data_IF_527459012555
#
_entry.id   IF_527459012555
#
_cell.length_a   1.000
_cell.length_b   1.000
_cell.length_c   1.000
_cell.angle_alpha   90.00
_cell.angle_beta   90.00
_cell.angle_gamma   90.00
#
_symmetry.space_group_name_H-M   'P 1'
#
loop_
_entity.id
_entity.type
_entity.pdbx_description
1 polymer ?
#
# COMPACT_ATOMS: atom_id res chain seq x y z
N UNK A 1 -23.80 15.51 -19.63
CA UNK A 1 -23.35 15.24 -18.23
C UNK A 1 -21.91 14.75 -17.77
N UNK A 2 -20.61 15.82 -17.18
CA UNK A 2 -19.40 14.49 -16.91
C UNK A 2 -19.74 13.61 -16.10
N UNK A 3 -19.63 12.63 -16.18
CA UNK A 3 -19.86 10.99 -15.28
C UNK A 3 -18.93 11.50 -13.84
N UNK A 4 -19.38 11.69 -12.68
CA UNK A 4 -18.90 12.05 -11.72
C UNK A 4 -17.36 11.27 -11.40
N UNK A 5 -16.20 11.06 -12.23
CA UNK A 5 -15.27 10.49 -11.21
C UNK A 5 -14.47 11.10 -10.42
N UNK A 6 -13.49 10.62 -9.40
CA UNK A 6 -12.82 11.02 -8.04
C UNK A 6 -11.64 11.99 -8.50
N UNK A 7 -11.18 12.15 -9.93
CA UNK A 7 -10.03 13.14 -10.40
C UNK A 7 -10.56 13.65 -11.30
N UNK A 8 -12.06 14.24 -11.60
CA UNK A 8 -12.32 15.17 -12.72
C UNK A 8 -13.23 16.42 -11.98
N UNK A 9 -13.55 16.54 -10.94
CA UNK A 9 -13.92 17.71 -9.95
C UNK A 9 -13.20 19.08 -10.27
N UNK A 10 -13.80 19.88 -10.32
CA UNK A 10 -13.67 21.33 -10.57
C UNK A 10 -12.54 21.96 -9.30
N UNK A 11 -11.99 23.55 -9.49
CA UNK A 11 -11.96 23.86 -8.50
C UNK A 11 -12.08 24.27 -7.06
N UNK A 12 -13.51 24.57 -7.20
CA UNK A 12 -14.22 24.90 -6.06
C UNK A 12 -15.08 23.67 -5.46
N UNK A 13 -15.45 22.72 -6.44
CA UNK A 13 -15.36 21.26 -5.53
C UNK A 13 -14.42 20.80 -4.85
N UNK A 14 -13.04 20.70 -5.42
CA UNK A 14 -12.10 20.74 -4.45
C UNK A 14 -11.22 21.01 -3.35
N UNK A 15 -11.90 22.43 -3.20
CA UNK A 15 -11.71 23.73 -2.02
C UNK A 15 -12.09 22.03 -1.02
N UNK A 16 -13.00 21.33 -0.83
CA UNK A 16 -13.70 20.42 0.51
C UNK A 16 -12.55 19.65 0.84
N UNK A 17 -11.66 19.20 0.02
CA UNK A 17 -10.55 18.13 0.35
C UNK A 17 -9.60 18.48 0.62
N UNK A 18 -8.87 19.31 -0.23
CA UNK A 18 -8.01 20.49 0.19
C UNK A 18 -8.01 21.21 1.00
N UNK A 19 -7.51 21.08 2.23
CA UNK A 19 -7.07 22.16 2.95
C UNK A 19 -5.69 22.57 3.14
N UNK A 20 -5.44 23.60 3.75
CA UNK A 20 -4.52 24.71 3.84
C UNK A 20 -3.12 23.95 4.15
N UNK A 21 -3.52 22.93 5.38
CA UNK A 21 -2.16 22.09 6.04
C UNK A 21 -1.13 21.55 5.00
N UNK A 22 -2.14 20.73 3.92
CA UNK A 22 -1.37 20.63 2.92
C UNK A 22 0.02 20.87 2.67
N UNK A 23 0.23 22.61 3.36
CA UNK A 23 1.41 23.12 2.74
C UNK A 23 2.47 22.91 3.55
N UNK A 24 2.38 21.79 4.59
CA UNK A 24 3.46 21.42 5.92
C UNK A 24 3.32 20.06 5.43
N UNK A 25 4.91 19.31 5.99
CA UNK A 25 5.05 17.88 6.05
C UNK A 25 4.19 16.85 6.28
N UNK A 26 4.19 17.52 7.64
CA UNK A 26 3.15 16.76 8.35
C UNK A 26 1.59 16.60 7.54
N UNK A 27 1.19 18.22 7.43
CA UNK A 27 -0.09 18.28 7.20
C UNK A 27 -0.54 17.50 5.67
N UNK A 28 0.28 17.14 5.09
CA UNK A 28 0.88 16.43 3.49
C UNK A 28 0.84 15.10 3.89
N UNK A 29 1.16 14.73 5.05
CA UNK A 29 1.59 13.21 5.48
C UNK A 29 2.17 12.73 4.61
N UNK A 30 3.18 13.49 3.89
CA UNK A 30 4.29 12.65 2.93
C UNK A 30 5.66 12.79 3.14
N UNK A 31 5.78 13.22 4.46
CA UNK A 31 6.95 13.59 5.32
C UNK A 31 7.73 14.26 4.46
N UNK A 32 9.65 13.87 4.62
CA UNK A 32 10.38 14.61 3.69
C UNK A 32 10.83 14.80 2.48
N UNK A 33 9.76 13.70 1.35
CA UNK A 33 9.47 13.22 0.32
C UNK A 33 9.35 14.77 -0.55
N UNK A 34 8.03 15.42 -0.09
CA UNK A 34 7.74 16.44 -0.39
C UNK A 34 8.25 17.62 0.23
N UNK A 35 9.16 17.85 0.89
CA UNK A 35 10.29 19.32 1.79
C UNK A 35 10.63 19.74 0.02
N UNK A 36 10.87 21.10 0.33
CA UNK A 36 11.56 21.86 -0.13
C UNK A 36 12.86 22.23 0.01
N UNK A 37 13.27 22.02 1.59
CA UNK A 37 14.66 21.63 2.10
C UNK A 37 15.61 20.93 1.19
N UNK A 38 16.65 21.09 0.91
CA UNK A 38 17.51 20.21 0.11
C UNK A 38 18.46 19.19 1.48
N UNK A 39 18.68 19.30 2.59
CA UNK A 39 18.81 18.61 3.76
C UNK A 39 17.44 17.72 4.25
N UNK A 40 16.52 18.17 4.23
CA UNK A 40 15.51 16.83 4.37
C UNK A 40 15.07 16.15 3.87
N UNK A 41 15.37 16.21 2.53
CA UNK A 41 15.46 15.44 1.16
C UNK A 41 16.36 14.52 1.13
N UNK A 42 17.65 15.10 1.29
CA UNK A 42 18.96 14.13 1.77
C UNK A 42 18.39 12.89 2.93
N UNK A 43 17.99 13.27 3.86
CA UNK A 43 17.63 12.45 5.16
C UNK A 43 16.66 11.61 4.30
N UNK A 44 15.65 11.91 3.45
CA UNK A 44 15.02 10.84 2.83
C UNK A 44 15.79 9.75 2.40
N UNK A 45 16.74 9.54 1.56
CA UNK A 45 17.77 8.38 1.34
C UNK A 45 17.74 7.62 2.47
N UNK A 46 17.65 7.52 3.51
CA UNK A 46 17.71 6.75 4.71
C UNK A 46 16.67 5.49 4.40
N UNK A 47 15.52 5.72 3.40
CA UNK A 47 14.57 4.38 3.08
C UNK A 47 14.85 4.04 2.31
N UNK A 48 16.47 3.97 1.53
CA UNK A 48 17.16 3.08 1.04
C UNK A 48 17.14 1.72 1.69
N UNK A 49 17.86 1.98 3.30
CA UNK A 49 18.16 0.78 4.15
C UNK A 49 17.03 -0.40 4.01
N UNK A 50 15.54 0.35 3.61
CA UNK A 50 14.47 -0.28 3.91
C UNK A 50 14.53 -1.13 2.62
N UNK A 51 15.26 -0.59 1.18
CA UNK A 51 15.16 -1.69 0.42
C UNK A 51 16.46 -3.11 0.87
N UNK A 52 17.31 -2.79 1.17
CA UNK A 52 17.85 -3.75 1.67
C UNK A 52 17.65 -4.94 2.80
N UNK A 53 16.70 -4.55 3.57
CA UNK A 53 15.63 -5.30 4.03
C UNK A 53 14.74 -5.80 3.28
N UNK A 54 14.32 -5.45 2.23
CA UNK A 54 13.37 -5.98 1.72
C UNK A 54 13.54 -6.95 0.50
N UNK A 55 14.89 -6.99 -0.08
CA UNK A 55 15.90 -7.89 -0.82
C UNK A 55 15.83 -8.98 0.54
N UNK A 56 16.70 -9.14 1.46
CA UNK A 56 16.48 -9.54 2.23
C UNK A 56 15.34 -10.89 2.24
N UNK A 57 14.62 -10.17 2.90
CA UNK A 57 13.33 -10.67 3.29
C UNK A 57 12.05 -11.28 1.88
N UNK A 58 12.23 -10.23 0.91
CA UNK A 58 11.55 -10.90 -0.13
C UNK A 58 11.93 -11.54 -1.05
N UNK A 59 13.50 -11.42 -1.40
CA UNK A 59 14.22 -12.48 -1.96
C UNK A 59 15.14 -13.58 -2.20
N UNK A 60 16.04 -12.95 -0.93
CA UNK A 60 16.80 -13.92 -1.05
C UNK A 60 16.06 -14.78 0.63
N UNK A 61 15.38 -14.41 1.22
CA UNK A 61 15.17 -15.68 2.63
C UNK A 61 14.46 -16.79 1.71
N UNK A 62 13.38 -16.27 0.81
CA UNK A 62 12.58 -17.43 -0.18
C UNK A 62 13.73 -17.96 -1.06
N UNK A 63 14.55 -17.82 -1.17
CA UNK A 63 15.65 -18.59 -2.42
C UNK A 63 16.75 -19.66 -1.60
N UNK A 64 17.30 -18.74 -0.28
CA UNK A 64 18.34 -19.45 0.83
C UNK A 64 17.26 -20.98 1.01
N UNK A 65 16.22 -21.04 1.35
CA UNK A 65 15.14 -21.91 1.34
C UNK A 65 15.47 -23.00 1.17
N UNK A 66 16.12 -22.72 -0.45
CA UNK A 66 16.39 -24.48 -1.93
C UNK A 66 17.23 -24.77 -0.95
N UNK A 67 18.12 -24.24 -0.86
CA UNK A 67 19.57 -24.80 -0.92
C UNK A 67 19.58 -25.65 0.59
N UNK A 68 18.94 -25.06 1.71
CA UNK A 68 19.30 -25.66 3.45
C UNK A 68 18.85 -27.10 3.35
N UNK A 69 19.09 -27.88 2.98
CA UNK A 69 19.07 -29.14 2.80
C UNK A 69 18.99 -29.82 4.38
N UNK A 70 19.67 -29.23 5.54
CA UNK A 70 19.68 -30.03 7.03
C UNK A 70 19.39 -28.59 8.10
N UNK A 71 18.42 -27.57 7.62
CA UNK A 71 18.00 -26.78 8.76
C UNK A 71 16.29 -26.24 8.48
N UNK A 72 15.72 -27.12 8.09
CA UNK A 72 14.00 -26.38 8.32
C UNK A 72 13.94 -27.47 9.75
N UNK A 73 13.85 -26.78 11.23
CA UNK A 73 13.87 -27.19 12.20
C UNK A 73 12.52 -26.21 12.71
N UNK A 74 12.21 -25.48 12.12
CA UNK A 74 11.32 -24.45 12.93
C UNK A 74 9.70 -24.53 11.91
N UNK A 75 9.80 -24.77 10.90
CA UNK A 75 8.67 -24.54 9.52
C UNK A 75 8.49 -25.96 8.51
N UNK A 76 7.27 -26.45 8.21
CA UNK A 76 7.47 -27.99 7.39
C UNK A 76 7.95 -27.63 6.26
N UNK A 77 8.22 -29.21 5.78
CA UNK A 77 9.03 -28.48 4.09
C UNK A 77 7.93 -27.97 3.03
N UNK A 78 6.53 -28.51 3.32
CA UNK A 78 5.38 -27.88 2.86
C UNK A 78 5.28 -26.38 2.88
N UNK A 79 5.47 -25.78 4.01
CA UNK A 79 5.19 -24.49 3.94
C UNK A 79 6.49 -23.57 3.50
N UNK A 80 7.98 -23.74 3.40
CA UNK A 80 9.06 -23.94 3.15
C UNK A 80 9.09 -23.92 1.78
N UNK A 81 8.63 -24.92 0.89
CA UNK A 81 8.47 -24.88 -0.63
C UNK A 81 6.90 -23.96 -0.99
N UNK A 82 6.30 -23.38 -0.34
CA UNK A 82 5.32 -22.45 -0.51
C UNK A 82 5.57 -21.52 -0.35
N UNK A 83 6.72 -20.91 0.51
CA UNK A 83 7.25 -19.70 0.32
C UNK A 83 8.11 -19.60 -0.53
N UNK A 84 8.93 -20.56 -1.17
CA UNK A 84 9.91 -20.67 -2.15
C UNK A 84 9.05 -20.37 -3.41
N UNK A 85 8.12 -21.22 -3.67
CA UNK A 85 6.96 -20.94 -5.21
C UNK A 85 6.66 -19.35 -5.14
N UNK A 86 5.96 -18.89 -4.04
CA UNK A 86 5.53 -17.85 -4.00
C UNK A 86 6.58 -16.56 -4.28
N UNK A 87 7.78 -16.59 -3.64
CA UNK A 87 8.87 -15.81 -3.65
C UNK A 87 9.09 -15.98 -5.24
N UNK A 88 9.57 -16.98 -5.38
CA UNK A 88 9.86 -16.94 -7.33
C UNK A 88 9.05 -16.43 -8.48
N UNK A 89 7.43 -16.61 -7.81
CA UNK A 89 6.53 -16.36 -8.43
C UNK A 89 6.53 -14.43 -8.59
N UNK A 90 6.39 -13.61 -7.27
CA UNK A 90 7.06 -12.20 -7.20
C UNK A 90 8.14 -11.87 -7.36
N UNK A 91 9.20 -12.86 -7.55
CA UNK A 91 10.89 -12.22 -7.32
C UNK A 91 10.70 -11.11 -8.64
N UNK A 92 10.44 -11.60 -9.97
CA UNK A 92 10.60 -10.14 -10.89
C UNK A 92 9.70 -9.28 -10.79
N UNK A 93 8.96 -8.95 -10.30
CA UNK A 93 7.47 -8.20 -10.43
C UNK A 93 8.38 -7.22 -8.88
N UNK A 94 8.51 -7.75 -7.82
CA UNK A 94 9.40 -7.21 -6.67
C UNK A 94 10.40 -6.52 -6.99
N UNK A 95 11.54 -6.78 -7.40
CA UNK A 95 13.11 -6.36 -7.82
C UNK A 95 12.45 -5.04 -8.78
N UNK A 96 11.73 -5.11 -10.76
CA UNK A 96 11.48 -4.19 -10.84
C UNK A 96 10.81 -3.24 -10.13
N UNK A 97 9.72 -3.29 -9.00
CA UNK A 97 9.69 -2.33 -8.19
C UNK A 97 10.36 -1.49 -6.73
N UNK A 98 11.27 -2.81 -6.79
CA UNK A 98 12.06 -2.15 -5.71
C UNK A 98 12.92 -1.14 -6.63
N UNK A 99 13.70 -1.71 -7.81
CA UNK A 99 14.66 -0.42 -8.62
C UNK A 99 13.77 0.56 -8.82
N UNK A 100 12.41 0.61 -9.62
CA UNK A 100 11.67 1.64 -9.50
C UNK A 100 11.27 2.79 -8.11
N UNK A 101 11.18 2.12 -7.14
CA UNK A 101 11.32 2.91 -6.15
C UNK A 101 12.79 3.67 -5.50
N UNK A 102 13.61 2.63 -5.41
CA UNK A 102 15.28 3.59 -5.61
C UNK A 102 15.34 4.91 -6.60
N UNK A 103 15.62 4.59 -7.44
CA UNK A 103 15.26 5.59 -9.05
C UNK A 103 14.40 6.93 -8.69
N UNK A 104 13.51 6.68 -7.83
CA UNK A 104 12.24 7.66 -7.46
C UNK A 104 12.92 8.66 -6.04
N UNK A 105 13.04 7.56 -5.21
CA UNK A 105 13.90 8.20 -4.07
C UNK A 105 15.52 9.28 -4.68
N UNK A 106 16.34 8.44 -5.14
CA UNK A 106 17.29 9.14 -5.28
C UNK A 106 16.92 10.48 -6.42
N UNK A 107 16.13 10.33 -7.44
CA UNK A 107 15.51 11.39 -8.26
C UNK A 107 14.55 12.48 -7.40
N UNK A 108 14.38 11.95 -5.67
CA UNK A 108 13.77 13.25 -5.15
C UNK A 108 14.15 13.93 -4.61
N UNK A 109 15.74 13.53 -4.21
CA UNK A 109 16.61 14.76 -4.13
C UNK A 109 17.29 16.18 -4.55
N UNK A 110 16.41 15.39 -6.30
CA UNK A 110 16.43 16.92 -6.80
C UNK A 110 15.48 17.81 -6.69
N UNK A 111 15.86 19.23 -6.75
CA UNK A 111 14.21 19.95 -6.36
C UNK A 111 13.44 20.20 -7.51
N UNK A 112 12.21 19.79 -7.52
CA UNK A 112 11.18 19.71 -8.58
C UNK A 112 10.90 21.14 -8.85
N UNK A 113 9.67 21.81 -9.94
CA UNK A 113 9.52 22.78 -10.49
C UNK A 113 9.20 23.91 -9.24
N UNK A 114 8.00 23.24 -8.70
CA UNK A 114 7.84 24.14 -7.08
C UNK A 114 7.01 23.06 -6.72
N UNK A 115 6.55 23.38 -5.16
CA UNK A 115 6.23 22.49 -4.15
C UNK A 115 4.99 21.64 -4.14
N UNK A 116 3.81 22.32 -5.45
CA UNK A 116 3.43 21.21 -6.06
C UNK A 116 3.31 19.77 -6.48
N UNK A 117 4.39 20.02 -7.22
CA UNK A 117 5.42 18.98 -7.99
C UNK A 117 6.17 18.35 -7.60
N UNK A 118 6.58 18.37 -6.22
CA UNK A 118 7.44 18.05 -5.04
C UNK A 118 6.57 16.79 -4.76
N UNK A 119 5.04 17.47 -3.85
CA UNK A 119 4.39 16.73 -3.04
C UNK A 119 3.71 15.81 -3.69
N UNK A 120 3.19 16.13 -5.01
CA UNK A 120 2.51 15.19 -6.24
C UNK A 120 3.65 13.95 -6.13
N UNK A 121 4.96 14.32 -6.44
CA UNK A 121 6.28 13.48 -6.20
C UNK A 121 6.40 12.55 -5.37
N UNK A 122 6.48 13.28 -4.57
CA UNK A 122 6.49 12.30 -3.07
C UNK A 122 5.41 11.62 -2.74
N UNK A 123 4.46 12.09 -2.95
CA UNK A 123 2.96 10.97 -2.92
C UNK A 123 3.33 10.16 -3.57
N UNK A 124 3.13 10.22 -5.23
CA UNK A 124 3.21 9.04 -5.72
C UNK A 124 4.89 7.81 -5.40
N UNK A 125 5.97 8.58 -5.06
CA UNK A 125 6.78 7.40 -4.62
C UNK A 125 6.20 7.13 -3.21
N UNK A 126 5.70 7.75 -2.28
CA UNK A 126 5.51 7.27 -1.41
C UNK A 126 4.12 5.94 -1.37
N UNK A 127 3.44 5.95 -2.51
CA UNK A 127 2.42 5.11 -2.81
C UNK A 127 3.49 3.97 -3.68
N UNK A 128 4.04 3.84 -4.19
CA UNK A 128 5.18 2.67 -5.05
C UNK A 128 6.29 2.04 -4.03
N UNK A 129 6.80 3.23 -2.96
CA UNK A 129 7.25 2.29 -1.62
C UNK A 129 6.15 1.33 -1.08
N UNK A 130 5.59 1.95 -0.87
CA UNK A 130 4.43 1.16 0.09
C UNK A 130 3.50 -0.04 -0.58
N UNK A 131 3.20 -0.17 -2.17
CA UNK A 131 3.22 -1.06 -2.75
C UNK A 131 4.72 -2.39 -2.92
N UNK A 132 5.98 -1.87 -2.79
CA UNK A 132 7.39 -2.47 -2.47
C UNK A 132 7.06 -3.54 -1.04
N UNK A 133 6.99 -2.99 -0.09
CA UNK A 133 7.08 -3.34 0.93
C UNK A 133 6.30 -4.31 1.09
N UNK A 134 4.41 -3.83 0.75
CA UNK A 134 3.55 -4.77 1.06
C UNK A 134 4.19 -6.31 -0.04
N UNK A 135 4.31 -6.34 -1.26
CA UNK A 135 4.90 -7.36 -2.29
C UNK A 135 6.52 -8.15 -1.69
N UNK A 136 6.96 -7.89 -0.67
CA UNK A 136 7.94 -8.45 -0.11
C UNK A 136 7.83 -9.06 1.23
N UNK A 137 6.23 -9.19 1.54
CA UNK A 137 5.80 -10.20 2.86
C UNK A 137 5.35 -10.84 1.85
N UNK A 138 4.78 -10.67 0.71
CA UNK A 138 3.37 -11.74 0.17
C UNK A 138 4.44 -13.06 0.17
N UNK A 139 5.73 -13.64 -0.17
CA UNK A 139 6.46 -14.81 0.07
C UNK A 139 5.92 -15.89 1.20
N UNK A 140 6.32 -14.93 2.33
CA UNK A 140 6.19 -15.49 3.68
C UNK A 140 5.06 -15.56 4.31
N UNK A 141 4.32 -14.75 4.29
CA UNK A 141 2.16 -14.41 4.61
C UNK A 141 1.72 -15.46 3.78
N UNK A 142 1.87 -15.81 2.44
CA UNK A 142 0.60 -16.71 1.64
C UNK A 142 1.47 -18.20 2.03
N UNK A 143 3.04 -18.32 1.81
CA UNK A 143 3.39 -19.12 2.16
C UNK A 143 3.19 -20.04 3.55
N UNK A 144 3.04 -19.09 4.74
CA UNK A 144 2.96 -19.26 6.35
C UNK A 144 1.26 -20.06 6.16
N UNK A 145 0.53 -19.18 5.67
CA UNK A 145 -0.88 -19.30 5.75
C UNK A 145 -1.47 -20.89 4.88
N UNK A 146 -0.97 -20.72 3.61
CA UNK A 146 -0.87 -22.02 2.55
C UNK A 146 -0.62 -23.49 4.18
N UNK A 147 0.64 -22.99 4.34
CA UNK A 147 1.40 -23.85 5.40
C UNK A 147 0.41 -24.70 6.34
N UNK A 148 -0.15 -23.88 7.11
CA UNK A 148 -1.43 -24.28 7.89
C UNK A 148 -2.17 -24.17 7.36
N UNK A 149 -3.19 -23.96 6.77
CA UNK A 149 -4.17 -23.68 6.32
C UNK A 149 -4.77 -24.60 5.10
N UNK A 150 -3.75 -24.43 4.20
CA UNK A 150 -4.30 -25.60 2.72
C UNK A 150 -4.18 -24.07 1.91
N UNK A 151 -4.26 -24.15 0.70
CA UNK A 151 -4.86 -22.98 -0.38
C UNK A 151 -6.44 -23.33 0.23
N UNK A 152 -7.51 -23.89 0.49
CA UNK A 152 -8.87 -23.47 0.43
C UNK A 152 -8.76 -22.59 1.76
N UNK A 153 -7.75 -22.63 3.03
CA UNK A 153 -8.13 -21.56 3.97
C UNK A 153 -7.17 -20.72 3.58
N UNK A 154 -6.87 -20.26 2.86
CA UNK A 154 -5.62 -18.94 2.30
C UNK A 154 -7.05 -18.15 1.30
N UNK A 155 -7.73 -18.89 0.33
CA UNK A 155 -8.77 -18.64 -0.18
C UNK A 155 -9.80 -17.68 0.15
N UNK A 156 -10.11 -18.25 1.71
CA UNK A 156 -11.14 -17.73 2.71
C UNK A 156 -10.95 -16.76 3.47
N UNK A 157 -9.27 -16.56 3.37
CA UNK A 157 -8.80 -15.04 4.08
C UNK A 157 -8.84 -14.05 3.09
N UNK A 158 -8.47 -14.83 1.62
CA UNK A 158 -8.78 -13.40 0.83
C UNK A 158 -10.17 -13.09 0.65
N UNK A 159 -10.95 -13.71 0.73
CA UNK A 159 -12.38 -13.44 0.71
C UNK A 159 -12.85 -12.15 2.33
N UNK A 160 -12.56 -12.62 2.85
CA UNK A 160 -12.31 -11.33 4.20
C UNK A 160 -11.30 -10.60 3.57
N UNK A 161 -10.30 -10.03 2.84
CA UNK A 161 -9.28 -8.92 2.13
C UNK A 161 -10.35 -8.31 1.76
N UNK A 162 -11.44 -8.97 0.93
CA UNK A 162 -12.27 -8.29 -0.43
C UNK A 162 -13.00 -7.24 0.44
N UNK A 163 -13.72 -8.34 1.65
CA UNK A 163 -14.50 -7.42 1.99
C UNK A 163 -14.16 -6.53 3.09
N UNK A 164 -12.84 -6.12 3.60
CA UNK A 164 -11.96 -5.20 3.60
C UNK A 164 -11.38 -4.24 2.68
N UNK A 165 -11.47 -4.37 1.29
CA UNK A 165 -11.21 -3.80 1.07
C UNK A 165 -12.14 -2.66 0.52
N UNK A 166 -13.07 -3.30 0.34
CA UNK A 166 -14.90 -2.52 0.25
C UNK A 166 -15.09 -1.65 1.23
N UNK A 167 -14.85 -2.23 2.48
CA UNK A 167 -15.15 -1.37 3.48
C UNK A 167 -13.83 -0.06 3.94
N UNK A 168 -12.94 -0.13 3.16
CA UNK A 168 -11.77 0.30 3.94
C UNK A 168 -11.29 1.25 2.64
N UNK A 169 -11.26 1.08 1.38
CA UNK A 169 -10.29 1.72 0.15
C UNK A 169 -11.92 2.10 -0.94
N UNK A 170 -13.17 1.24 -1.37
CA UNK A 170 -13.93 1.47 -1.67
C UNK A 170 -15.03 2.95 -1.26
N UNK A 171 -15.11 1.95 0.04
CA UNK A 171 -16.09 3.25 0.92
C UNK A 171 -15.03 4.79 1.06
N UNK A 172 -14.33 4.91 1.02
CA UNK A 172 -13.30 5.88 1.08
C UNK A 172 -13.76 6.73 -0.12
N UNK A 173 -13.10 6.32 -1.30
CA UNK A 173 -13.63 6.53 -2.54
C UNK A 173 -14.99 7.61 -2.60
N UNK A 174 -16.16 6.61 -2.11
CA UNK A 174 -17.29 7.25 -2.60
C UNK A 174 -17.49 8.23 -1.21
N UNK A 175 -16.75 8.29 -0.22
CA UNK A 175 -16.94 9.44 0.97
C UNK A 175 -16.03 10.64 0.44
N UNK A 176 -15.34 10.49 -0.45
CA UNK A 176 -14.28 11.56 -1.20
C UNK A 176 -15.34 12.16 -2.21
N UNK A 177 -15.79 10.92 -3.51
CA UNK A 177 -16.81 11.71 -4.16
C UNK A 177 -17.97 12.20 -3.51
N UNK A 178 -18.57 11.84 -2.46
CA UNK A 178 -19.67 12.40 -1.71
C UNK A 178 -19.68 14.07 -1.50
N UNK A 179 -18.57 13.82 -0.82
CA UNK A 179 -17.61 15.54 -0.35
C UNK A 179 -17.39 16.49 -2.11
N UNK A 180 -17.11 15.98 -2.76
CA UNK A 180 -16.72 16.90 -4.02
C UNK A 180 -17.86 17.16 -4.50
N UNK A 181 -18.79 16.13 -4.92
CA UNK A 181 -20.21 15.86 -6.05
C UNK A 181 -21.65 16.57 -5.23
N UNK A 182 -21.59 16.58 -3.72
CA UNK A 182 -22.73 16.64 -3.18
C UNK A 182 -23.97 15.64 -3.66
N UNK A 183 -23.82 15.38 -4.61
CA UNK A 183 -24.59 13.97 -4.95
C UNK A 183 -24.41 12.40 -4.84
N UNK A 184 -25.83 11.86 -4.58
CA UNK A 184 -25.45 10.15 -3.97
C UNK A 184 -26.03 9.82 -5.70
N UNK A 185 -25.60 8.46 -6.21
CA UNK A 185 -26.70 7.37 -6.13
C UNK A 185 -26.20 6.17 -5.17
N UNK A 186 -26.62 6.13 -3.66
CA UNK A 186 -26.41 4.77 -3.38
C UNK A 186 -26.52 3.42 -3.95
N UNK A 187 -25.30 2.99 -4.76
CA UNK A 187 -25.47 1.53 -5.33
C UNK A 187 -25.67 0.60 -4.08
N UNK A 188 -26.25 -0.17 -5.05
CA UNK A 188 -26.51 -1.32 -3.50
C UNK A 188 -24.90 -1.95 -2.91
N UNK A 189 -25.49 -1.95 -1.46
CA UNK A 189 -23.79 -2.04 -0.94
C UNK A 189 -23.50 -3.55 -0.64
N UNK A 190 -22.99 -4.30 -1.30
CA UNK A 190 -22.48 -5.52 -1.90
C UNK A 190 -21.66 -6.28 -0.72
N UNK A 191 -20.96 -5.34 -0.07
CA UNK A 191 -20.30 -5.78 1.49
C UNK A 191 -21.40 -5.79 2.32
N UNK A 192 -22.81 -5.75 2.58
CA UNK A 192 -23.21 -5.86 3.39
C UNK A 192 -24.27 -7.39 3.21
N UNK A 193 -24.12 -7.70 2.23
CA UNK A 193 -24.07 -9.41 1.08
C UNK A 193 -23.05 -10.44 1.65
N UNK A 194 -21.94 -9.52 1.48
CA UNK A 194 -20.70 -10.49 1.65
C UNK A 194 -20.30 -10.40 3.36
N UNK A 195 -20.83 -9.79 4.00
CA UNK A 195 -20.82 -9.90 5.30
C UNK A 195 -21.79 -11.05 6.24
N UNK A 196 -22.70 -10.63 5.51
CA UNK A 196 -23.81 -11.44 5.94
C UNK A 196 -23.46 -13.48 5.69
N UNK A 197 -22.81 -13.59 4.55
CA UNK A 197 -22.30 -14.87 4.13
C UNK A 197 -20.60 -15.48 4.79
N UNK A 198 -19.65 -14.21 5.01
CA UNK A 198 -19.27 -14.60 6.02
C UNK A 198 -19.09 -14.62 7.49
N UNK A 199 -20.58 -14.16 8.07
CA UNK A 199 -20.83 -14.24 9.42
C UNK A 199 -21.50 -15.70 9.59
N UNK A 200 -22.69 -16.10 8.38
CA UNK A 200 -22.86 -17.34 8.24
C UNK A 200 -22.51 -18.65 8.11
N UNK A 201 -20.74 -18.30 7.08
CA UNK A 201 -20.44 -19.75 6.73
C UNK A 201 -19.28 -19.78 7.28
N UNK A 202 -18.44 -18.64 7.64
CA UNK A 202 -17.17 -18.04 7.29
C UNK A 202 -16.86 -19.12 8.47
N UNK A 203 -17.00 -19.21 9.65
CA UNK A 203 -16.62 -20.06 10.60
C UNK A 203 -16.95 -21.99 10.58
N UNK A 204 -17.80 -22.25 9.69
CA UNK A 204 -18.25 -23.67 9.17
C UNK A 204 -16.94 -23.78 8.30
N UNK A 205 -17.11 -23.03 7.22
CA UNK A 205 -15.85 -23.20 6.03
C UNK A 205 -14.22 -23.43 7.01
N UNK A 206 -14.25 -21.90 7.43
CA UNK A 206 -12.97 -22.22 8.32
C UNK A 206 -12.66 -23.98 8.91
N UNK A 207 -13.65 -24.29 9.88
CA UNK A 207 -13.43 -25.34 10.57
C UNK A 207 -13.42 -26.72 9.10
N UNK A 208 -13.95 -26.30 7.99
CA UNK A 208 -13.67 -27.33 7.20
C UNK A 208 -12.60 -27.17 6.14
N UNK A 209 -11.91 -26.19 6.06
CA UNK A 209 -10.42 -25.93 5.80
C UNK A 209 -9.42 -26.36 6.44
N UNK A 210 -9.26 -26.43 8.49
CA UNK A 210 -8.44 -27.03 8.93
C UNK A 210 -8.60 -28.37 8.81
N UNK A 211 -10.12 -29.27 9.11
CA UNK A 211 -10.05 -30.24 8.98
C UNK A 211 -9.88 -31.38 7.17
N UNK A 212 -9.68 -30.30 6.22
CA UNK A 212 -9.25 -30.46 4.96
C UNK A 212 -8.11 -30.82 5.06
N UNK A 213 -6.83 -29.95 6.20
CA UNK A 213 -5.85 -29.87 5.53
C UNK A 213 -5.15 -30.81 6.55
N UNK A 214 -6.15 -31.36 7.84
CA UNK A 214 -5.00 -32.16 8.66
C UNK A 214 -5.80 -33.65 8.28
N UNK A 215 -6.59 -33.94 7.98
CA UNK A 215 -7.13 -35.53 7.00
C UNK A 215 -6.93 -35.56 5.98
N UNK A 216 -7.75 -34.67 5.07
CA UNK A 216 -8.12 -34.97 4.09
C UNK A 216 -6.75 -34.83 2.62
N UNK A 217 -6.27 -33.39 2.51
CA UNK A 217 -5.34 -32.72 1.99
C UNK A 217 -6.16 -32.63 0.46
N UNK A 218 -7.25 -32.05 0.44
CA UNK A 218 -7.62 -31.65 -0.90
C UNK A 218 -7.45 -30.71 -1.55
N UNK A 219 -6.67 -30.44 -3.02
CA UNK A 219 -6.26 -29.38 -3.54
C UNK A 219 -4.68 -28.95 -2.73
N UNK A 220 -4.37 -29.66 -1.96
CA UNK A 220 -2.71 -29.30 -1.70
C UNK A 220 -1.70 -30.22 -2.67
N UNK A 221 -0.98 -29.37 -3.09
CA UNK A 221 0.16 -30.01 -3.99
C UNK A 221 1.17 -30.86 -3.06
N UNK A 222 0.86 -31.10 -1.78
CA UNK A 222 1.57 -31.80 -0.90
C UNK A 222 1.08 -32.51 -0.08
N UNK A 223 0.88 -33.79 0.74
CA UNK A 223 0.33 -34.12 1.40
C UNK A 223 1.07 -34.24 2.94
N UNK A 224 1.54 -32.92 3.74
CA UNK A 224 1.68 -33.79 5.06
C UNK A 224 0.98 -32.62 6.25
N UNK A 225 0.96 -33.37 7.07
CA UNK A 225 0.27 -32.29 8.33
C UNK A 225 0.93 -31.53 8.86
N UNK A 226 -0.01 -30.31 9.08
CA UNK A 226 0.58 -29.33 9.92
C UNK A 226 1.26 -29.28 11.30
N UNK A 227 1.98 -28.85 11.51
CA UNK A 227 2.48 -28.58 12.89
C UNK A 227 1.66 -27.79 13.69
N UNK A 228 1.19 -27.96 15.47
CA UNK A 228 0.16 -27.43 15.69
C UNK A 228 0.81 -25.70 16.00
N UNK A 229 2.00 -25.40 15.88
CA UNK A 229 2.45 -23.78 15.92
C UNK A 229 1.76 -23.15 14.84
N UNK A 230 1.63 -24.25 13.38
CA UNK A 230 1.47 -23.28 12.22
C UNK A 230 0.26 -22.80 12.33
N UNK A 231 -1.13 -23.08 13.10
CA UNK A 231 -2.47 -22.55 13.28
C UNK A 231 -2.30 -20.82 13.84
N UNK A 232 -0.82 -20.67 14.42
CA UNK A 232 -0.56 -19.12 15.19
C UNK A 232 0.04 -18.53 13.64
N UNK A 233 1.37 -19.07 12.96
CA UNK A 233 0.96 -17.97 11.96
C UNK A 233 0.39 -17.87 10.49
N UNK A 234 -0.66 -19.34 10.33
CA UNK A 234 -1.13 -19.13 9.77
C UNK A 234 -1.92 -18.02 9.37
N UNK A 235 -2.09 -17.01 10.38
CA UNK A 235 -2.77 -15.62 10.15
C UNK A 235 -2.10 -14.32 9.87
N UNK A 236 -0.72 -14.68 9.29
CA UNK A 236 -0.03 -13.67 9.33
C UNK A 236 -0.39 -13.27 7.88
N UNK A 237 -0.71 -13.74 6.99
CA UNK A 237 -1.50 -13.14 5.66
C UNK A 237 -2.38 -12.23 5.87
N UNK A 238 -3.72 -12.34 6.71
CA UNK A 238 -4.53 -11.58 7.04
C UNK A 238 -4.44 -10.42 7.91
N UNK A 239 -3.75 -10.54 9.15
CA UNK A 239 -2.99 -9.55 9.66
C UNK A 239 -2.53 -8.60 8.57
N UNK A 240 -1.10 -9.19 8.29
CA UNK A 240 -0.42 -8.23 7.03
C UNK A 240 -1.67 -7.31 6.09
N UNK A 241 -2.37 -8.33 5.32
CA UNK A 241 -3.22 -7.60 4.77
C UNK A 241 -4.24 -6.49 5.16
N UNK A 242 -4.67 -6.68 6.35
CA UNK A 242 -5.58 -5.78 7.01
C UNK A 242 -4.93 -4.53 6.94
N UNK A 243 -3.21 -4.84 7.87
CA UNK A 243 -3.03 -3.02 7.62
C UNK A 243 -2.59 -2.48 6.91
N UNK A 244 -2.34 -3.24 5.50
CA UNK A 244 -1.65 -3.10 4.37
C UNK A 244 -2.74 -1.95 3.86
N UNK A 245 -4.08 -3.00 3.39
CA UNK A 245 -5.82 -2.30 2.83
C UNK A 245 -5.91 -1.08 3.37
N UNK A 246 -5.72 -1.04 5.26
CA UNK A 246 -6.16 0.18 6.22
C UNK A 246 -5.26 1.22 5.59
N UNK A 247 -3.53 1.06 5.79
CA UNK A 247 -2.88 2.22 5.15
C UNK A 247 -2.98 2.57 3.90
N UNK A 248 -3.68 1.58 3.04
CA UNK A 248 -4.00 1.90 1.59
C UNK A 248 -5.34 3.14 1.85
N UNK A 249 -6.66 2.97 2.65
CA UNK A 249 -7.75 3.77 2.36
C UNK A 249 -7.23 4.92 3.14
N UNK A 250 -6.12 4.89 4.20
CA UNK A 250 -5.56 6.25 5.04
C UNK A 250 -4.72 7.23 3.67
N UNK A 251 -3.80 6.43 2.48
CA UNK A 251 -2.88 6.97 1.75
C UNK A 251 -4.16 7.62 0.50
N UNK A 252 -4.79 6.42 0.23
CA UNK A 252 -5.74 7.47 -0.72
C UNK A 252 -6.36 8.67 -0.87
N UNK A 253 -6.65 9.32 0.91
CA UNK A 253 -7.16 10.53 1.04
C UNK A 253 -5.77 12.00 0.64
N UNK A 254 -4.81 11.52 1.26
CA UNK A 254 -3.90 12.19 0.70
C UNK A 254 -3.00 12.20 -0.88
N UNK A 255 -3.51 11.46 -1.37
CA UNK A 255 -3.06 10.87 -2.63
C UNK A 255 -4.57 11.76 -3.81
N UNK A 256 -5.65 11.52 -3.28
CA UNK A 256 -6.67 12.71 -3.99
C UNK A 256 -6.71 14.18 -3.93
N UNK A 257 -6.19 14.61 -1.96
CA UNK A 257 -5.57 16.07 -2.01
C UNK A 257 -4.65 16.56 -2.89
N UNK A 258 -3.58 15.91 -2.84
CA UNK A 258 -1.99 16.17 -3.55
C UNK A 258 -2.42 16.00 -5.05
N UNK A 259 -3.03 15.40 -5.72
CA UNK A 259 -3.47 15.31 -7.27
C UNK A 259 -4.14 16.63 -7.02
N UNK A 260 -5.41 17.11 -6.57
CA UNK A 260 -6.35 18.47 -7.33
C UNK A 260 -5.05 19.47 -6.65
N UNK A 261 -4.15 19.30 -6.02
CA UNK A 261 -3.59 20.57 -5.06
C UNK A 261 -2.33 20.75 -6.51
N UNK A 262 -2.07 19.85 -7.14
CA UNK A 262 -1.17 19.74 -7.88
C UNK A 262 -1.66 20.28 -9.35
N UNK A 263 -2.95 19.73 -9.77
CA UNK A 263 -4.26 20.17 -10.60
C UNK A 263 -4.26 21.33 -10.81
N UNK A 264 -4.73 22.28 -9.73
CA UNK A 264 -5.27 23.58 -9.63
C UNK A 264 -3.92 24.34 -8.91
N UNK A 265 -2.70 24.47 -8.76
CA UNK A 265 -1.65 24.68 -8.35
C UNK A 265 -1.13 26.00 -8.51
N UNK A 266 -1.64 26.71 -9.50
CA UNK A 266 -1.90 28.35 -9.74
C UNK A 266 -3.17 29.10 -8.72
N UNK A 267 -4.38 28.67 -8.89
CA UNK A 267 -5.41 29.02 -7.84
C UNK A 267 -4.97 28.62 -6.73
N UNK A 268 -4.60 27.37 -6.29
CA UNK A 268 -4.09 27.17 -4.98
C UNK A 268 -3.24 27.93 -4.57
N UNK A 269 -2.25 28.51 -5.30
CA UNK A 269 -1.03 29.14 -4.50
C UNK A 269 -1.75 30.78 -4.07
N UNK A 270 -2.59 31.07 -5.27
CA UNK A 270 -3.57 32.53 -5.21
C UNK A 270 -4.48 32.13 -3.60
N UNK A 271 -5.30 31.16 -3.30
CA UNK A 271 -6.65 31.12 -2.97
C UNK A 271 -5.75 31.11 -1.43
N UNK A 272 -4.63 30.31 -1.63
CA UNK A 272 -3.69 30.05 0.15
C UNK A 272 -2.37 31.12 0.48
N UNK A 273 -2.44 32.18 -0.46
CA UNK A 273 -1.48 33.14 -0.74
C UNK A 273 0.13 32.60 0.03
N UNK A 274 0.07 31.64 -0.51
CA UNK A 274 1.30 30.62 -1.05
C UNK A 274 2.72 31.61 -1.16
N UNK A 275 4.06 31.60 -0.45
CA UNK A 275 4.84 32.91 -0.50
C UNK A 275 6.00 32.27 -1.59
N UNK A 276 7.10 32.62 -1.93
CA UNK A 276 8.17 31.96 -3.09
C UNK A 276 8.58 31.68 -2.09
N UNK A 277 8.63 31.60 -1.08
CA UNK A 277 10.05 30.80 -0.51
C UNK A 277 9.57 29.24 -0.41
N UNK A 278 8.17 29.54 0.20
CA UNK A 278 7.44 28.23 0.23
C UNK A 278 6.72 27.60 -0.90
N UNK A 279 6.50 28.26 -1.96
CA UNK A 279 6.35 27.44 -3.59
C UNK A 279 7.73 27.15 -4.21
N UNK A 280 9.14 27.65 -3.91
CA UNK A 280 9.68 27.15 -4.84
C UNK A 280 11.41 27.08 -3.85
N UNK A 281 11.22 26.93 -3.08
CA UNK A 281 12.48 26.95 -2.23
C UNK A 281 13.09 28.37 -1.82
N UNK A 282 14.05 28.55 -0.78
CA UNK A 282 14.84 29.47 -0.18
C UNK A 282 15.59 30.25 -1.80
N UNK A 283 16.34 29.01 -2.32
CA UNK A 283 17.05 29.21 -2.83
C UNK A 283 16.66 30.11 -3.80
N UNK A 284 16.31 29.65 -4.85
CA UNK A 284 15.26 30.25 -6.01
C UNK A 284 14.43 31.28 -5.80
N UNK A 285 13.76 31.35 -4.58
CA UNK A 285 12.92 32.45 -3.89
C UNK A 285 13.90 33.97 -4.03
N UNK A 286 15.28 33.49 -3.40
CA UNK A 286 16.35 34.36 -3.28
C UNK A 286 16.64 35.04 -4.74
N UNK A 287 16.74 34.20 -5.63
CA UNK A 287 16.79 34.79 -7.07
C UNK A 287 15.47 35.51 -7.72
N UNK A 288 14.52 35.14 -7.53
CA UNK A 288 13.25 35.60 -8.32
C UNK A 288 13.04 37.43 -7.56
N UNK A 289 13.48 37.51 -6.24
CA UNK A 289 13.30 38.79 -5.58
C UNK A 289 14.47 39.86 -5.83
N UNK A 290 15.85 38.95 -6.11
CA UNK A 290 16.65 40.31 -6.73
C UNK A 290 16.26 40.57 -8.19
N UNK A 291 15.51 39.93 -8.83
CA UNK A 291 15.30 40.28 -9.90
C UNK A 291 13.68 41.16 -10.30
N UNK A 292 13.41 41.60 -9.15
CA UNK A 292 12.32 42.56 -9.10
C UNK A 292 12.83 44.11 -8.56
#
# INVERSE_FOLDING_TARGET
MRKERLLSATFEQSKKVVSKKILTEEGAQVGVLSSMKLSQRFSGLVILLLFIMSYGVGVYLPESLLTSTEKIRYISTSTAQSIVTIGTIFRIPLLALMYCSIVMVIINVFPKKNYAHQLLYGTITLLVFLITVFLMLFPFTIGLTVGAFGWIGFLLQLLVCVYLWKTLVISNVEQLKKQLYKGEPANKDWGESLMAFIKKYGGVLLLLAIVNRWTFNFGEAIKTQPDIFSFLYGWAFLLVAALMIFTTGMTLKNFVAAFYFFKYQKEYRQFFKVSNEQWYGKWRAKKMNKNK
#
